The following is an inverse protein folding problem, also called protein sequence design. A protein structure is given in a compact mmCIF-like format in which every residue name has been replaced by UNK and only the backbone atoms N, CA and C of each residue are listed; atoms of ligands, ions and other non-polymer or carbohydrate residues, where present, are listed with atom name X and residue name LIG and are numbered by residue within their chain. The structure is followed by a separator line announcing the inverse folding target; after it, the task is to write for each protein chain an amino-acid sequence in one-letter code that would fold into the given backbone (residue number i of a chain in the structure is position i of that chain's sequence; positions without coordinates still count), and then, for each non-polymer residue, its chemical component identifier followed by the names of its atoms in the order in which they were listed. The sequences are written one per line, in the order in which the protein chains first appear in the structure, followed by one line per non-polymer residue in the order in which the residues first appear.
data_IF_803043020568
#
_entry.id   IF_803043020568
#
_cell.length_a   1.000
_cell.length_b   1.000
_cell.length_c   1.000
_cell.angle_alpha   90.00
_cell.angle_beta   90.00
_cell.angle_gamma   90.00
#
_symmetry.space_group_name_H-M   'P 1'
#
loop_
_entity.id
_entity.type
_entity.pdbx_description
1 polymer ?
#
# COMPACT_ATOMS: atom_id res chain seq x y z
N UNK A 1 21.05 1.27 -1.86
CA UNK A 1 20.70 1.73 -0.62
C UNK A 1 19.41 2.97 -0.65
N UNK A 2 18.43 2.92 -0.34
CA UNK A 2 17.47 4.33 0.00
C UNK A 2 17.72 4.74 1.03
N UNK A 3 17.19 6.32 0.86
CA UNK A 3 16.72 6.86 2.06
C UNK A 3 15.35 7.79 1.80
N UNK A 4 14.64 7.65 2.73
CA UNK A 4 13.22 8.08 2.97
C UNK A 4 12.61 9.34 3.73
N UNK A 5 13.38 10.53 3.54
CA UNK A 5 12.80 11.37 4.38
C UNK A 5 11.68 11.54 4.95
N UNK A 6 11.58 12.17 6.14
CA UNK A 6 10.30 12.01 7.55
C UNK A 6 9.46 12.50 6.84
N UNK A 7 8.20 11.65 6.60
CA UNK A 7 6.92 12.08 6.56
C UNK A 7 6.16 11.83 4.51
N UNK A 8 7.83 11.60 4.27
CA UNK A 8 7.14 11.48 2.54
C UNK A 8 6.54 10.06 2.46
N UNK A 9 5.70 10.25 1.30
CA UNK A 9 4.91 8.42 0.84
C UNK A 9 5.99 8.36 0.14
N UNK A 10 6.19 6.69 0.27
CA UNK A 10 7.20 5.75 -0.36
C UNK A 10 6.38 4.28 -0.44
N UNK A 11 6.90 3.69 -1.10
CA UNK A 11 6.62 2.07 -1.47
C UNK A 11 7.77 1.73 -1.85
N UNK A 12 7.54 0.00 -2.29
CA UNK A 12 8.20 -1.04 -3.06
C UNK A 12 7.50 -2.20 -3.62
N UNK A 13 7.88 -2.51 -4.43
CA UNK A 13 7.61 -3.57 -5.18
C UNK A 13 8.42 -4.71 -6.07
N UNK A 14 7.73 -5.74 -5.61
CA UNK A 14 8.63 -6.87 -6.56
C UNK A 14 8.39 -6.74 -8.01
N UNK A 15 9.29 -6.53 -8.70
CA UNK A 15 8.81 -6.20 -9.87
C UNK A 15 9.21 -8.18 -10.61
N UNK A 16 10.17 -8.88 -9.78
CA UNK A 16 10.56 -10.12 -10.78
C UNK A 16 9.74 -11.68 -9.53
N UNK A 17 8.45 -10.79 -8.66
CA UNK A 17 7.56 -11.88 -8.50
C UNK A 17 6.55 -12.60 -9.80
N UNK A 18 6.48 -12.03 -10.99
CA UNK A 18 6.09 -12.59 -12.07
C UNK A 18 6.43 -13.90 -12.63
N UNK A 19 7.81 -13.52 -12.85
CA UNK A 19 8.61 -14.09 -13.59
C UNK A 19 9.12 -15.49 -12.88
N UNK A 20 8.21 -16.61 -12.77
CA UNK A 20 9.05 -17.86 -12.20
C UNK A 20 9.94 -18.33 -12.94
N UNK A 21 10.95 -18.69 -12.94
CA UNK A 21 11.79 -19.82 -13.66
C UNK A 21 10.62 -20.68 -13.91
N UNK A 22 10.88 -20.95 -15.17
CA UNK A 22 10.25 -22.26 -15.86
C UNK A 22 10.68 -23.52 -15.61
N UNK A 23 12.27 -24.11 -15.07
CA UNK A 23 12.76 -24.89 -14.99
C UNK A 23 12.51 -24.92 -13.10
N UNK A 24 12.45 -23.86 -12.42
CA UNK A 24 12.17 -24.81 -11.05
C UNK A 24 10.90 -24.19 -10.23
N UNK A 25 9.76 -23.63 -10.70
CA UNK A 25 8.95 -23.16 -10.04
C UNK A 25 8.82 -22.90 -8.42
N UNK A 26 9.86 -21.33 -8.70
CA UNK A 26 10.13 -20.82 -7.58
C UNK A 26 10.00 -19.21 -7.51
N UNK A 27 9.11 -19.18 -7.17
CA UNK A 27 8.51 -17.16 -6.79
C UNK A 27 9.90 -17.13 -6.75
N UNK A 28 10.48 -15.84 -6.91
CA UNK A 28 11.46 -15.00 -6.57
C UNK A 28 11.52 -14.15 -5.13
N UNK A 29 11.90 -14.51 -4.06
CA UNK A 29 11.02 -13.52 -3.06
C UNK A 29 12.32 -12.36 -2.98
N UNK A 30 11.89 -11.30 -2.25
CA UNK A 30 12.69 -10.32 -1.92
C UNK A 30 12.69 -9.03 -0.80
N UNK A 31 13.95 -9.55 -0.45
CA UNK A 31 13.80 -8.81 0.97
C UNK A 31 14.69 -7.93 0.93
N UNK A 32 13.93 -6.65 2.31
CA UNK A 32 14.39 -5.31 2.40
C UNK A 32 14.57 -5.29 4.15
N UNK A 33 15.81 -4.40 4.98
CA UNK A 33 15.99 -4.68 5.91
C UNK A 33 16.20 -2.96 6.34
N UNK A 34 15.26 -2.35 6.86
CA UNK A 34 15.12 -0.79 7.23
C UNK A 34 15.21 -0.34 8.69
N UNK A 35 16.15 0.23 8.56
CA UNK A 35 16.31 1.40 9.91
C UNK A 35 15.69 2.78 9.86
N UNK A 36 15.24 2.76 11.07
CA UNK A 36 14.46 4.50 11.75
C UNK A 36 15.25 5.02 12.45
N UNK A 37 15.15 6.35 12.09
CA UNK A 37 16.03 7.28 13.27
C UNK A 37 15.20 7.64 14.98
N UNK A 38 14.12 6.64 14.85
CA UNK A 38 13.60 6.82 15.90
C UNK A 38 12.90 5.45 16.68
N UNK A 39 12.81 4.94 17.82
CA UNK A 39 12.33 3.78 18.50
C UNK A 39 10.67 3.40 17.99
N UNK A 40 10.05 4.62 17.74
CA UNK A 40 8.50 4.77 17.64
C UNK A 40 8.72 5.60 16.51
N UNK A 41 9.25 5.03 14.99
CA UNK A 41 8.84 5.56 13.96
C UNK A 41 6.96 5.77 13.35
N UNK A 42 6.58 4.68 13.89
CA UNK A 42 5.49 4.53 13.49
C UNK A 42 5.23 4.61 11.71
N UNK A 43 4.03 3.50 11.21
CA UNK A 43 3.53 3.66 9.97
C UNK A 43 2.03 3.84 9.79
N UNK A 44 1.78 4.84 8.23
CA UNK A 44 0.80 4.77 8.32
C UNK A 44 0.32 4.79 6.87
N UNK A 45 -0.26 2.74 6.49
CA UNK A 45 -0.54 2.36 5.22
C UNK A 45 -2.18 3.41 4.41
N UNK A 46 -1.72 4.35 3.12
CA UNK A 46 -2.11 5.24 2.83
C UNK A 46 -4.34 4.70 2.52
N UNK A 47 -4.00 2.97 1.63
CA UNK A 47 -5.04 2.59 1.42
C UNK A 47 -5.81 2.63 2.50
N UNK A 48 -5.34 1.69 3.34
CA UNK A 48 -6.26 1.35 5.05
C UNK A 48 -7.01 2.03 5.35
N UNK A 49 -5.90 3.56 5.64
CA UNK A 49 -6.26 5.00 6.51
C UNK A 49 -7.25 5.33 5.68
N UNK A 50 -7.05 5.35 4.76
CA UNK A 50 -8.21 6.14 3.83
C UNK A 50 -9.93 5.67 3.90
N UNK A 51 -10.02 4.34 3.47
CA UNK A 51 -10.78 3.38 3.16
C UNK A 51 -11.34 3.01 4.13
N UNK A 52 -10.63 2.42 5.49
CA UNK A 52 -11.41 1.49 6.41
C UNK A 52 -10.82 2.55 7.93
N UNK A 53 -10.83 3.90 7.67
CA UNK A 53 -11.02 4.71 8.98
C UNK A 53 -12.66 5.40 9.06
N UNK A 54 -13.39 4.64 8.59
CA UNK A 54 -15.02 5.73 8.63
C UNK A 54 -15.08 6.77 8.27
N UNK A 55 -14.20 7.08 7.20
CA UNK A 55 -14.40 8.71 6.24
C UNK A 55 -15.37 8.36 5.31
N UNK A 56 -16.48 9.21 5.52
CA UNK A 56 -17.83 8.96 4.51
C UNK A 56 -17.31 9.37 3.22
N UNK A 57 -18.45 8.29 2.59
CA UNK A 57 -18.27 7.94 1.37
C UNK A 57 -18.21 9.57 0.13
N UNK A 58 -19.14 10.44 0.59
CA UNK A 58 -19.14 11.24 -0.02
C UNK A 58 -18.14 12.66 0.08
N UNK A 59 -17.38 12.16 1.26
CA UNK A 59 -15.96 13.09 1.60
C UNK A 59 -14.67 12.70 0.07
N UNK A 60 -14.45 11.38 0.75
CA UNK A 60 -13.90 10.77 -0.16
C UNK A 60 -14.01 10.67 -2.05
N UNK A 61 -15.15 10.60 -2.20
CA UNK A 61 -15.68 10.64 -3.88
C UNK A 61 -15.46 12.29 -4.47
N UNK A 62 -15.53 13.27 -3.29
CA UNK A 62 -14.94 14.66 -3.84
C UNK A 62 -13.50 14.92 -3.64
N UNK A 63 -12.93 14.05 -2.78
CA UNK A 63 -11.38 14.92 -2.96
C UNK A 63 -10.73 14.10 -3.77
N UNK A 64 -11.02 12.90 -4.21
CA UNK A 64 -10.50 11.91 -5.17
C UNK A 64 -11.26 12.39 -6.46
N UNK A 65 -11.97 13.50 -6.50
CA UNK A 65 -12.80 13.68 -8.14
C UNK A 65 -13.83 12.13 -8.72
N UNK A 66 -13.70 11.76 -7.84
CA UNK A 66 -14.59 10.25 -8.31
C UNK A 66 -16.41 10.74 -7.95
N UNK A 67 -16.74 8.92 -7.75
CA UNK A 67 -18.21 8.88 -7.65
C UNK A 67 -18.38 7.63 -6.20
N UNK A 68 -19.48 7.69 -5.50
CA UNK A 68 -19.75 7.12 -4.22
C UNK A 68 -19.20 4.97 -4.61
N UNK A 69 -19.62 4.91 -5.82
CA UNK A 69 -19.57 3.51 -5.96
C UNK A 69 -18.54 3.19 -6.86
N UNK A 70 -17.44 4.07 -6.82
CA UNK A 70 -15.72 3.57 -7.21
C UNK A 70 -15.52 3.94 -5.46
N UNK A 71 -15.53 4.45 -4.95
CA UNK A 71 -15.35 4.23 -3.18
C UNK A 71 -15.90 3.40 -2.67
N UNK A 72 -16.72 2.56 -2.72
CA UNK A 72 -17.24 1.61 -2.34
C UNK A 72 -16.39 0.85 -3.04
N UNK A 73 -16.13 0.48 -4.15
CA UNK A 73 -15.38 -0.64 -4.77
C UNK A 73 -13.68 -0.90 -4.76
N UNK A 74 -13.30 0.55 -4.43
CA UNK A 74 -11.96 0.60 -3.55
C UNK A 74 -12.05 -0.10 -1.74
N UNK A 75 -13.24 0.09 -1.71
CA UNK A 75 -13.65 0.18 -0.15
C UNK A 75 -13.20 -1.60 -0.04
N UNK A 76 -14.24 -2.31 -1.04
CA UNK A 76 -14.32 -3.59 -1.49
C UNK A 76 -13.10 -4.52 -1.24
N UNK A 77 -12.44 -3.86 -2.22
CA UNK A 77 -10.74 -4.33 -2.50
C UNK A 77 -9.87 -4.33 -1.19
N UNK A 78 -10.30 -3.93 -0.78
CA UNK A 78 -9.16 -4.05 1.08
C UNK A 78 -10.05 -5.00 1.69
N UNK A 79 -10.97 -5.70 1.60
CA UNK A 79 -11.99 -6.53 2.59
C UNK A 79 -10.86 -7.78 2.62
N UNK A 80 -10.85 -8.44 4.05
CA UNK A 80 -10.04 -9.55 4.12
C UNK A 80 -10.58 -10.96 2.88
N UNK A 81 -9.87 -11.54 2.53
CA UNK A 81 -10.12 -13.07 1.31
C UNK A 81 -10.82 -13.56 2.28
#
# INVERSE_FOLDING_TARGET
MFLFPKGLAHYQYNSNAQYPDKAANAQYPAMALSAFGSANAGTVSVLTTLFTSGINDDVLAKSLKTDVTTIQKLKAGLAPP
#
